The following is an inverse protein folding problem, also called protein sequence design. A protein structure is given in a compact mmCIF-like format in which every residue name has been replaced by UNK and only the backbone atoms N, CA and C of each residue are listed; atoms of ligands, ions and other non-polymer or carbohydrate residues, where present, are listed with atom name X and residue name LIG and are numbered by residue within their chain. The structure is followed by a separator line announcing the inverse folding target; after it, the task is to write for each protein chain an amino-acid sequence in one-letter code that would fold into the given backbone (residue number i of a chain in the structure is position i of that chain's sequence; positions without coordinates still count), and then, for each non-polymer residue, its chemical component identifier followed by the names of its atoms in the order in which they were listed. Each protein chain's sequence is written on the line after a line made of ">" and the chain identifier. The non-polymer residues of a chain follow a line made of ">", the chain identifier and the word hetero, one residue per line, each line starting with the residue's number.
data_IF_361916976460
#
_entry.id   IF_361916976460
#
_cell.length_a   1.000
_cell.length_b   1.000
_cell.length_c   1.000
_cell.angle_alpha   90.00
_cell.angle_beta   90.00
_cell.angle_gamma   90.00
#
_symmetry.space_group_name_H-M   'P 1'
#
loop_
_entity.id
_entity.type
_entity.pdbx_description
1 polymer ?
#
# COMPACT_ATOMS: atom_id res chain seq x y z
N UNK A 1 -16.05 -38.06 11.97
CA UNK A 1 -14.63 -37.44 12.92
C UNK A 1 -13.39 -37.86 12.11
N UNK A 2 -12.90 -40.03 12.26
CA UNK A 2 -11.40 -39.72 11.66
C UNK A 2 -11.58 -40.19 10.39
N UNK A 3 -12.76 -40.35 9.48
CA UNK A 3 -13.11 -39.94 7.65
C UNK A 3 -12.26 -38.69 7.63
N UNK A 4 -13.04 -37.60 8.24
CA UNK A 4 -12.62 -36.25 8.24
C UNK A 4 -11.57 -35.96 8.38
N UNK A 5 -11.07 -36.56 9.21
CA UNK A 5 -9.05 -36.49 9.18
C UNK A 5 -8.40 -36.68 8.46
N UNK A 6 -8.63 -37.82 7.75
CA UNK A 6 -7.95 -38.72 6.83
C UNK A 6 -8.41 -37.83 5.74
N UNK A 7 -9.90 -37.43 5.40
CA UNK A 7 -10.11 -36.62 4.04
C UNK A 7 -9.04 -35.35 4.31
N UNK A 8 -9.19 -34.67 5.47
CA UNK A 8 -8.33 -33.12 5.31
C UNK A 8 -6.66 -33.41 5.18
N UNK A 9 -5.93 -34.49 5.75
CA UNK A 9 -4.55 -34.86 5.89
C UNK A 9 -4.26 -35.27 4.23
N UNK A 10 -5.01 -36.17 3.58
CA UNK A 10 -5.37 -35.94 2.13
C UNK A 10 -5.46 -34.69 1.24
N UNK A 11 -6.24 -33.99 1.53
CA UNK A 11 -6.08 -32.85 0.57
C UNK A 11 -4.89 -31.49 1.44
N UNK A 12 -3.97 -31.89 2.38
CA UNK A 12 -3.07 -31.36 2.50
C UNK A 12 -2.06 -31.95 1.84
N UNK A 13 -2.19 -32.80 1.33
CA UNK A 13 -1.17 -33.97 0.76
C UNK A 13 -0.62 -33.16 -0.70
N UNK A 14 -1.72 -32.91 -1.14
CA UNK A 14 -1.91 -32.25 -2.56
C UNK A 14 -1.62 -30.53 -2.78
N UNK A 15 -2.33 -29.88 -1.63
CA UNK A 15 -1.90 -28.28 -1.36
C UNK A 15 -0.92 -28.30 -1.57
N UNK A 16 0.32 -29.00 -0.46
CA UNK A 16 1.55 -29.16 -0.46
C UNK A 16 2.40 -30.21 -1.10
N UNK A 17 2.12 -30.94 -2.19
CA UNK A 17 2.78 -31.39 -2.74
C UNK A 17 3.77 -32.61 -1.83
N UNK A 18 2.86 -33.03 -0.90
CA UNK A 18 3.77 -34.05 0.05
C UNK A 18 3.62 -34.96 0.56
N UNK A 19 3.99 -35.80 1.59
CA UNK A 19 3.26 -36.45 2.89
C UNK A 19 2.80 -36.00 3.93
N UNK A 20 2.23 -36.46 4.97
CA UNK A 20 2.03 -36.25 6.18
C UNK A 20 3.19 -35.87 7.20
N UNK A 21 4.04 -36.69 7.07
CA UNK A 21 4.79 -36.55 7.93
C UNK A 21 5.47 -35.17 7.84
N UNK A 22 5.39 -34.63 6.57
CA UNK A 22 6.40 -33.39 6.41
C UNK A 22 5.37 -32.28 6.19
N UNK A 23 4.20 -32.41 6.94
CA UNK A 23 3.04 -31.23 6.91
C UNK A 23 3.58 -29.95 7.82
N UNK A 24 3.95 -30.28 9.09
CA UNK A 24 4.29 -29.31 9.65
C UNK A 24 5.82 -28.69 9.51
N UNK A 25 6.56 -29.59 8.37
CA UNK A 25 7.94 -28.98 8.64
C UNK A 25 7.58 -27.99 7.28
N UNK A 26 7.40 -28.51 6.50
CA UNK A 26 6.87 -27.71 5.19
C UNK A 26 6.10 -26.33 5.44
N UNK A 27 4.80 -26.57 6.53
CA UNK A 27 4.15 -24.94 6.89
C UNK A 27 4.91 -23.79 7.65
N UNK A 28 5.58 -24.60 8.52
CA UNK A 28 6.64 -24.14 8.91
C UNK A 28 7.35 -23.20 8.51
N UNK A 29 8.08 -23.73 7.44
CA UNK A 29 8.92 -23.31 5.76
C UNK A 29 8.23 -22.36 4.99
N UNK A 30 7.15 -22.49 4.82
CA UNK A 30 6.46 -21.47 4.35
C UNK A 30 5.80 -19.98 4.64
N UNK A 31 5.53 -20.39 6.33
CA UNK A 31 5.57 -19.46 7.09
C UNK A 31 6.93 -18.31 6.93
N UNK A 32 7.80 -19.26 7.42
CA UNK A 32 9.21 -18.24 7.39
C UNK A 32 9.41 -17.54 5.76
N UNK A 33 9.39 -18.20 5.22
CA UNK A 33 9.59 -17.51 3.27
C UNK A 33 8.74 -17.03 2.75
N UNK A 34 7.33 -16.79 3.43
CA UNK A 34 6.87 -15.88 3.29
C UNK A 34 6.89 -14.65 3.89
N UNK A 35 7.44 -14.68 5.67
CA UNK A 35 7.68 -13.48 5.92
C UNK A 35 8.95 -12.31 5.33
N UNK A 36 10.05 -13.73 5.24
CA UNK A 36 10.78 -13.32 4.03
C UNK A 36 10.74 -12.37 2.66
N UNK A 37 9.90 -12.97 2.37
CA UNK A 37 9.53 -12.35 0.88
C UNK A 37 8.49 -10.76 1.20
N UNK A 38 7.77 -10.95 2.18
CA UNK A 38 7.25 -9.67 2.73
C UNK A 38 8.31 -8.27 2.88
N UNK A 39 9.15 -8.69 4.37
CA UNK A 39 10.54 -7.91 4.53
C UNK A 39 11.11 -7.20 3.00
N UNK A 40 11.67 -8.50 1.84
CA UNK A 40 11.87 -8.03 0.83
C UNK A 40 11.00 -7.27 -0.27
N UNK A 41 9.77 -7.36 0.04
CA UNK A 41 9.12 -6.66 -1.10
C UNK A 41 8.86 -4.81 -0.22
N UNK A 42 8.57 -4.89 1.09
CA UNK A 42 9.12 -3.53 1.58
C UNK A 42 10.10 -2.74 1.46
N UNK A 43 11.58 -3.45 1.35
CA UNK A 43 12.62 -2.92 1.20
C UNK A 43 12.26 -2.61 -0.09
N UNK A 44 12.26 -3.48 -1.30
CA UNK A 44 12.06 -3.11 -2.65
C UNK A 44 10.74 -1.64 -2.69
N UNK A 45 9.82 -1.91 -2.02
CA UNK A 45 8.85 -0.80 -2.43
C UNK A 45 9.33 0.78 -1.54
N UNK A 46 10.66 0.80 -0.74
CA UNK A 46 11.12 1.65 -0.36
C UNK A 46 12.30 2.34 -1.32
N UNK A 47 13.16 1.21 -2.25
CA UNK A 47 14.09 1.72 -2.96
C UNK A 47 13.27 2.62 -4.51
N UNK A 48 12.09 2.11 -4.33
CA UNK A 48 10.96 2.33 -5.56
C UNK A 48 10.20 3.66 -5.48
N UNK A 49 10.31 4.43 -3.87
CA UNK A 49 9.78 5.36 -3.75
C UNK A 49 10.71 6.44 -3.68
N UNK A 50 11.67 6.33 -3.41
CA UNK A 50 12.97 6.68 -3.56
C UNK A 50 13.35 7.39 -4.91
N UNK A 51 13.28 6.37 -5.96
CA UNK A 51 13.60 6.31 -7.10
C UNK A 51 12.38 6.98 -8.04
N UNK A 52 10.65 7.01 -7.54
CA UNK A 52 9.94 7.96 -7.69
C UNK A 52 9.95 9.29 -7.07
N UNK A 53 11.13 9.83 -6.40
CA UNK A 53 10.83 11.30 -5.24
C UNK A 53 12.28 11.69 -6.38
N UNK A 54 13.02 11.08 -7.02
CA UNK A 54 14.01 11.50 -7.40
C UNK A 54 13.45 12.05 -8.79
N UNK A 55 12.88 10.74 -9.84
CA UNK A 55 12.37 11.21 -10.66
C UNK A 55 11.21 13.05 -10.20
N UNK A 56 10.90 13.24 -9.76
CA UNK A 56 9.86 14.26 -9.74
C UNK A 56 10.88 15.43 -9.00
N UNK A 57 12.18 15.79 -8.51
CA UNK A 57 13.00 16.08 -7.74
C UNK A 57 13.76 16.69 -9.05
N UNK A 58 13.83 15.75 -10.16
CA UNK A 58 14.73 16.08 -11.46
C UNK A 58 13.59 17.07 -12.34
N UNK A 59 12.13 17.07 -12.35
CA UNK A 59 11.34 18.20 -12.85
C UNK A 59 11.63 19.52 -12.59
N UNK A 60 11.90 20.12 -14.11
CA UNK A 60 12.03 21.50 -14.05
C UNK A 60 10.67 22.64 -15.23
N UNK A 61 9.72 23.10 -14.64
CA UNK A 61 9.59 23.63 -13.39
C UNK A 61 8.47 22.35 -12.58
N UNK A 62 8.98 22.31 -11.31
CA UNK A 62 8.36 21.42 -10.26
C UNK A 62 7.06 21.90 -10.24
N UNK A 63 5.86 21.11 -10.08
CA UNK A 63 4.51 20.89 -10.64
C UNK A 63 3.61 21.39 -8.83
N UNK A 64 2.75 22.54 -8.70
CA UNK A 64 2.41 22.63 -7.37
C UNK A 64 1.62 21.76 -6.98
N UNK A 65 1.23 20.53 -7.86
CA UNK A 65 0.29 19.24 -7.24
C UNK A 65 0.85 17.77 -7.57
N UNK A 66 1.50 17.10 -6.56
CA UNK A 66 1.70 15.66 -7.39
C UNK A 66 0.69 14.39 -6.56
N UNK A 67 0.27 13.85 -7.66
CA UNK A 67 -0.56 12.53 -7.67
C UNK A 67 -0.19 11.38 -7.71
N UNK A 68 -0.13 10.88 -7.21
CA UNK A 68 0.79 9.34 -6.92
C UNK A 68 -0.35 7.95 -6.80
N UNK A 69 -0.48 7.33 -7.51
CA UNK A 69 -0.81 6.05 -6.96
C UNK A 69 -0.35 4.90 -6.91
N UNK A 70 -0.34 3.75 -5.80
CA UNK A 70 0.67 1.92 -5.82
C UNK A 70 -0.51 1.37 -5.51
N UNK A 71 -0.85 0.48 -6.04
CA UNK A 71 -1.53 -1.41 -6.46
C UNK A 71 -0.88 -1.63 -4.78
N UNK A 72 0.05 -2.12 -5.16
CA UNK A 72 1.08 -2.72 -3.98
C UNK A 72 1.55 -1.95 -2.70
N UNK A 73 1.85 -0.77 -2.31
CA UNK A 73 2.10 -0.15 -1.48
C UNK A 73 1.34 -0.30 -0.60
N UNK A 74 1.61 0.22 0.44
CA UNK A 74 1.17 0.82 1.59
C UNK A 74 1.43 1.91 2.59
N UNK A 75 0.93 2.71 3.58
CA UNK A 75 1.23 3.70 4.40
C UNK A 75 2.89 3.76 4.92
N UNK A 76 3.70 3.00 4.55
CA UNK A 76 4.78 2.79 4.66
C UNK A 76 5.28 3.36 3.63
N UNK A 77 5.11 3.04 2.41
CA UNK A 77 5.66 3.34 0.93
C UNK A 77 5.45 4.66 0.50
N UNK A 78 3.79 5.16 0.86
CA UNK A 78 3.69 6.55 0.58
C UNK A 78 4.30 6.99 1.87
N UNK A 79 4.91 6.90 2.93
CA UNK A 79 5.57 8.09 3.49
C UNK A 79 6.79 8.15 3.47
N UNK A 80 7.74 7.21 3.07
CA UNK A 80 9.05 7.05 2.37
C UNK A 80 8.96 7.88 0.83
N UNK A 81 8.03 7.85 0.20
CA UNK A 81 7.68 9.00 -0.93
C UNK A 81 7.70 10.36 -0.54
N UNK A 82 6.68 10.50 0.19
CA UNK A 82 6.71 11.74 1.21
C UNK A 82 7.78 12.55 1.82
N UNK A 83 8.75 11.86 2.12
CA UNK A 83 9.93 12.14 3.12
C UNK A 83 10.85 12.37 1.77
N UNK A 84 10.94 11.47 0.89
CA UNK A 84 11.97 11.67 -0.17
C UNK A 84 11.64 13.21 -1.74
N UNK A 85 10.42 13.12 -1.63
CA UNK A 85 9.92 14.69 -2.41
C UNK A 85 10.17 15.54 -1.03
N UNK A 86 11.62 16.74 -1.00
CA UNK A 86 11.84 17.50 0.09
C UNK A 86 11.40 18.60 -0.59
N UNK A 87 10.19 18.96 -0.75
CA UNK A 87 9.33 20.10 -1.41
C UNK A 87 8.24 20.76 -0.15
N UNK A 88 8.18 21.09 0.50
CA UNK A 88 6.52 21.58 1.64
C UNK A 88 5.92 22.92 0.06
N UNK A 89 6.22 22.82 -0.39
CA UNK A 89 5.36 23.72 -1.23
C UNK A 89 4.15 23.22 -2.51
N UNK A 90 4.81 21.86 -2.80
CA UNK A 90 3.96 20.82 -3.52
C UNK A 90 3.48 20.19 -2.49
N UNK A 91 1.93 20.13 -2.84
CA UNK A 91 0.34 19.43 -2.53
C UNK A 91 1.15 18.12 -3.31
N UNK A 92 0.98 17.13 -2.11
CA UNK A 92 1.75 15.90 -2.52
C UNK A 92 -0.31 15.18 -2.07
N UNK A 93 -0.73 14.39 -3.25
CA UNK A 93 -2.23 13.56 -2.71
C UNK A 93 -1.68 12.37 -3.51
N UNK A 94 -1.12 10.86 -2.90
CA UNK A 94 -0.57 9.45 -2.42
C UNK A 94 -1.89 8.96 -2.01
N UNK A 95 -1.95 7.68 -3.12
CA UNK A 95 -2.77 6.65 -2.61
C UNK A 95 -1.89 5.52 -2.80
N UNK A 96 -2.76 4.36 -1.79
CA UNK A 96 -1.57 2.86 -2.03
C UNK A 96 -3.24 1.94 -1.93
N UNK A 97 -3.62 0.67 -2.17
CA UNK A 97 -3.94 0.25 -1.88
C UNK A 97 -5.00 -0.66 -3.45
N UNK A 98 -5.25 -1.90 -3.47
CA UNK A 98 -6.01 -1.91 -5.13
C UNK A 98 -7.17 -1.15 -5.71
N UNK A 99 -7.68 -1.05 -6.41
CA UNK A 99 -7.80 -0.16 -7.71
C UNK A 99 -9.46 -0.25 -7.48
N UNK A 100 -9.81 -1.21 -7.05
CA UNK A 100 -11.17 -1.43 -6.27
C UNK A 100 -11.38 -2.10 -4.79
N UNK A 101 -10.27 -1.75 -4.24
CA UNK A 101 -10.17 -2.77 -2.29
C UNK A 101 -10.16 -1.59 -1.95
N UNK A 102 -10.17 -2.09 -0.54
CA UNK A 102 -9.69 -0.84 0.89
C UNK A 102 -8.47 -0.20 0.46
N UNK A 103 -7.78 0.99 0.36
CA UNK A 103 -6.53 1.45 0.50
C UNK A 103 -6.21 2.78 1.82
N UNK A 104 -5.48 3.16 1.53
CA UNK A 104 -4.57 4.07 2.35
C UNK A 104 -4.62 5.47 1.03
N UNK A 105 -4.64 6.60 2.34
CA UNK A 105 -4.47 7.82 1.37
C UNK A 105 -3.66 8.59 2.16
N UNK A 106 -2.30 9.40 1.63
CA UNK A 106 -1.46 10.83 2.57
C UNK A 106 -1.91 11.86 1.89
N UNK A 107 -2.30 12.77 2.86
CA UNK A 107 -2.45 14.08 2.02
C UNK A 107 -1.04 14.90 2.84
N UNK A 108 -0.04 15.82 1.39
CA UNK A 108 1.08 16.03 2.76
C UNK A 108 1.31 17.80 1.44
N UNK A 109 1.62 18.72 2.69
CA UNK A 109 1.58 19.62 2.01
C UNK A 109 1.29 21.00 2.90
N UNK A 110 1.41 22.31 2.39
CA UNK A 110 0.85 23.68 3.43
C UNK A 110 -0.30 23.40 4.18
N UNK A 111 -0.48 23.39 5.68
CA UNK A 111 -1.74 23.20 6.42
C UNK A 111 -3.25 23.70 5.76
N UNK A 112 -2.72 24.82 5.27
CA UNK A 112 -4.15 25.63 4.25
C UNK A 112 -4.58 24.37 3.20
N UNK A 113 -3.49 24.01 2.39
CA UNK A 113 -4.11 23.77 1.43
C UNK A 113 -4.54 22.30 1.79
N UNK A 114 -3.67 21.11 2.70
CA UNK A 114 -4.20 19.61 3.36
C UNK A 114 -5.86 20.26 3.78
N UNK A 115 -6.08 21.25 4.76
CA UNK A 115 -7.39 21.56 5.26
C UNK A 115 -8.11 21.49 3.94
N UNK A 116 -8.08 22.64 3.23
CA UNK A 116 -9.06 22.99 2.20
C UNK A 116 -9.12 21.47 1.00
N UNK A 117 -8.20 20.58 0.88
CA UNK A 117 -8.34 18.99 -0.04
C UNK A 117 -8.90 18.14 0.66
N UNK A 118 -8.48 17.84 1.68
CA UNK A 118 -8.94 16.39 2.59
C UNK A 118 -10.23 16.14 2.84
N UNK A 119 -11.21 16.71 3.17
CA UNK A 119 -13.13 16.47 3.22
C UNK A 119 -13.20 16.42 1.59
N UNK A 120 -12.58 17.13 0.69
CA UNK A 120 -12.85 16.84 -0.82
C UNK A 120 -12.44 15.83 -0.95
N UNK A 121 -11.37 15.14 -0.50
CA UNK A 121 -10.49 13.57 -1.09
C UNK A 121 -11.19 12.32 -0.56
N UNK A 122 -11.71 12.94 0.31
CA UNK A 122 -12.47 11.79 1.79
C UNK A 122 -13.70 11.70 0.77
N UNK A 123 -14.27 12.29 0.44
CA UNK A 123 -15.78 12.23 0.41
C UNK A 123 -15.34 11.48 -1.24
N UNK A 124 -14.61 12.05 -2.23
CA UNK A 124 -14.24 11.17 -3.26
C UNK A 124 -14.29 9.99 -2.99
N UNK A 125 -13.36 9.16 -2.73
CA UNK A 125 -12.46 8.23 -2.38
C UNK A 125 -13.20 7.10 -1.28
N UNK A 126 -14.61 7.79 -0.20
CA UNK A 126 -15.18 7.39 0.35
C UNK A 126 -14.33 6.39 1.46
N UNK A 127 -13.58 7.88 2.02
CA UNK A 127 -12.42 7.80 2.86
C UNK A 127 -13.06 8.20 4.55
N UNK A 128 -12.10 7.96 5.44
CA UNK A 128 -12.11 8.50 7.25
C UNK A 128 -10.37 8.68 7.31
N UNK A 129 -10.11 9.83 7.54
CA UNK A 129 -8.56 10.52 8.85
C UNK A 129 -8.46 11.07 8.94
N UNK A 130 -7.42 11.77 9.53
CA UNK A 130 -7.05 13.37 10.04
C UNK A 130 -5.81 13.49 9.92
N UNK A 131 -5.49 14.38 10.37
CA UNK A 131 -4.35 15.38 10.10
C UNK A 131 -4.29 16.70 9.65
N UNK A 132 -3.45 17.51 10.42
CA UNK A 132 -2.96 18.95 10.05
C UNK A 132 -1.93 19.04 8.64
N UNK A 133 -1.06 19.18 9.17
CA UNK A 133 0.10 19.03 7.89
C UNK A 133 0.40 18.09 7.03
N UNK A 134 -0.01 16.42 7.76
CA UNK A 134 0.29 15.46 6.82
C UNK A 134 -1.34 14.92 6.91
N UNK A 135 -2.45 14.98 6.59
CA UNK A 135 -3.21 13.85 6.63
C UNK A 135 -3.18 12.50 5.86
N UNK A 136 -3.51 11.85 6.78
CA UNK A 136 -3.96 10.11 6.77
C UNK A 136 -5.11 9.78 6.72
N UNK A 137 -5.71 9.06 5.38
CA UNK A 137 -6.66 8.12 5.67
C UNK A 137 -6.98 6.72 5.29
N UNK A 138 -7.66 6.09 6.11
CA UNK A 138 -8.19 4.91 4.98
C UNK A 138 -9.09 5.10 3.94
N UNK A 139 -9.29 4.74 2.94
CA UNK A 139 -10.35 4.82 1.40
C UNK A 139 -10.51 3.36 1.31
N UNK A 140 -11.78 3.62 0.50
CA UNK A 140 -12.57 2.47 0.14
C UNK A 140 -12.54 1.85 -1.67
N UNK A 141 -12.43 3.39 -2.24
CA UNK A 141 -12.15 3.34 -3.56
C UNK A 141 -11.03 4.07 -4.28
N UNK A 142 -9.07 3.70 -4.46
CA UNK A 142 -8.48 4.29 -4.23
C UNK A 142 -8.50 4.54 -5.94
N UNK A 143 -8.93 4.23 -6.65
CA UNK A 143 -8.89 4.61 -8.30
C UNK A 143 -10.61 4.87 -8.35
N UNK A 144 -11.25 5.90 -8.76
CA UNK A 144 -12.62 6.45 -9.85
C UNK A 144 -11.88 6.74 -11.15
N UNK A 145 -12.56 5.34 -12.20
CA UNK A 145 -12.85 5.87 -13.46
C UNK A 145 -13.35 7.09 -13.81
N UNK A 146 -13.59 7.90 -14.47
CA UNK A 146 -14.78 8.23 -15.07
C UNK A 146 -15.52 7.69 -16.33
N UNK A 147 -16.32 7.53 -16.28
CA UNK A 147 -17.35 7.37 -17.57
C UNK A 147 -17.79 6.06 -17.30
N UNK A 148 -19.41 6.09 -16.74
CA UNK A 148 -20.40 5.13 -17.30
C UNK A 148 -21.54 5.58 -18.11
#
# INVERSE_FOLDING_TARGET
>A
YLKDCVGREKELNLLLHSNPSDHIRLVEKTKKELKQYMKSLNEALRDLATAEAFRFNQQSPKPKIYFHHRRDGDLEYLGALVSAIDDENVLKILTAGEDSGPGVLIIHGKPEDVSKVSKKVCEILEGKGGGKTRFTAKIQKPHKTEGS
#
